data_IF_650926157933
#
_entry.id   IF_650926157933
#
_cell.length_a   1.000
_cell.length_b   1.000
_cell.length_c   1.000
_cell.angle_alpha   90.00
_cell.angle_beta   90.00
_cell.angle_gamma   90.00
#
_symmetry.space_group_name_H-M   'P 1'
#
loop_
_entity.id
_entity.type
_entity.pdbx_description
1 polymer ?
#
# COMPACT_ATOMS: atom_id res chain seq x y z
N UNK A 1 -6.84 7.44 -15.67
CA UNK A 1 -6.83 8.52 -14.77
C UNK A 1 -5.46 9.41 -14.44
N UNK A 2 -5.73 10.51 -15.78
CA UNK A 2 -4.11 11.49 -16.02
C UNK A 2 -4.65 13.00 -14.99
N UNK A 3 -4.15 12.70 -13.93
CA UNK A 3 -4.11 13.81 -13.01
C UNK A 3 -4.99 14.28 -12.11
N UNK A 4 -5.54 13.10 -11.35
CA UNK A 4 -6.69 13.33 -9.85
C UNK A 4 -5.73 12.46 -8.99
N UNK A 5 -4.59 14.14 -8.45
CA UNK A 5 -3.92 13.53 -7.13
C UNK A 5 -4.55 13.46 -5.98
N UNK A 6 -5.67 14.04 -6.20
CA UNK A 6 -6.78 13.44 -5.00
C UNK A 6 -6.71 11.77 -4.53
N UNK A 7 -6.63 11.12 -5.34
CA UNK A 7 -7.06 9.46 -5.42
C UNK A 7 -6.07 8.99 -4.09
N UNK A 8 -4.60 9.53 -4.37
CA UNK A 8 -3.71 9.55 -3.59
C UNK A 8 -3.83 9.81 -1.60
N UNK A 9 -4.61 10.58 -1.66
CA UNK A 9 -5.16 11.04 -0.79
C UNK A 9 -6.24 10.25 0.24
N UNK A 10 -6.71 10.00 -0.47
CA UNK A 10 -7.92 8.71 -0.24
C UNK A 10 -7.56 7.71 0.01
N UNK A 11 -5.91 7.16 -0.56
CA UNK A 11 -5.63 5.74 0.52
C UNK A 11 -5.14 5.93 1.90
N UNK A 12 -4.05 7.37 2.20
CA UNK A 12 -3.75 7.63 3.10
C UNK A 12 -4.52 8.30 4.63
N UNK A 13 -5.92 8.14 3.84
CA UNK A 13 -7.20 9.06 4.69
C UNK A 13 -7.39 7.55 6.15
N UNK A 14 -7.06 6.96 6.09
CA UNK A 14 -7.53 5.58 6.81
C UNK A 14 -6.83 5.13 7.61
N UNK A 15 -5.37 5.25 7.84
CA UNK A 15 -4.56 5.04 8.69
C UNK A 15 -4.53 6.43 9.40
N UNK A 16 -5.07 7.59 9.80
CA UNK A 16 -5.09 8.65 10.37
C UNK A 16 -5.96 9.45 10.79
N UNK A 17 -6.86 8.11 11.72
CA UNK A 17 -8.11 8.67 12.17
C UNK A 17 -8.14 9.64 13.47
N UNK A 18 -8.09 11.22 13.15
CA UNK A 18 -7.93 12.07 14.20
C UNK A 18 -8.65 11.33 15.51
N UNK A 19 -9.70 11.12 15.93
CA UNK A 19 -10.51 10.15 16.57
C UNK A 19 -9.59 9.44 17.54
N UNK A 20 -8.74 8.69 17.26
CA UNK A 20 -7.22 7.40 17.52
C UNK A 20 -6.05 8.48 18.19
N UNK A 21 -5.83 10.07 17.54
CA UNK A 21 -4.62 10.47 17.71
C UNK A 21 -5.00 12.36 17.74
N UNK A 22 -5.00 12.63 18.64
CA UNK A 22 -5.03 14.40 19.39
C UNK A 22 -3.80 14.82 18.18
N UNK A 23 -4.14 15.26 17.30
CA UNK A 23 -3.42 15.89 16.42
C UNK A 23 -3.51 17.01 16.29
N UNK A 24 -1.97 17.18 16.61
CA UNK A 24 -1.44 18.76 16.76
C UNK A 24 -1.59 20.20 15.66
N UNK A 25 -1.97 21.24 15.73
CA UNK A 25 -1.80 22.08 15.04
C UNK A 25 -0.45 22.58 14.75
N UNK A 26 -0.01 22.53 13.43
CA UNK A 26 1.29 22.96 12.78
C UNK A 26 1.06 23.59 11.43
N UNK A 27 1.79 24.59 10.78
CA UNK A 27 2.12 25.28 10.13
C UNK A 27 1.83 24.49 8.61
N UNK A 28 1.51 24.53 7.15
CA UNK A 28 1.64 24.00 6.16
C UNK A 28 2.97 23.66 6.10
N UNK A 29 4.26 24.98 6.10
CA UNK A 29 5.39 24.54 5.98
C UNK A 29 6.07 23.53 6.84
N UNK A 30 5.48 23.18 8.13
CA UNK A 30 5.97 22.52 9.10
C UNK A 30 5.57 20.99 8.52
N UNK A 31 4.13 20.90 7.96
CA UNK A 31 3.97 19.50 7.46
C UNK A 31 4.89 19.46 5.91
N UNK A 32 4.78 20.17 5.58
CA UNK A 32 5.96 20.23 4.08
C UNK A 32 7.17 19.53 4.42
N UNK A 33 7.78 20.19 4.79
CA UNK A 33 9.05 20.07 5.25
C UNK A 33 9.42 19.03 5.74
N UNK A 34 8.25 18.80 6.61
CA UNK A 34 8.51 16.99 7.51
C UNK A 34 8.31 16.17 6.80
N UNK A 35 6.97 16.23 5.68
CA UNK A 35 6.74 15.23 4.30
C UNK A 35 8.14 15.35 3.53
N UNK A 36 8.73 16.29 3.08
CA UNK A 36 9.60 16.30 2.02
C UNK A 36 11.03 15.66 2.94
N UNK A 37 11.20 15.78 3.62
CA UNK A 37 12.33 15.00 4.97
C UNK A 37 11.95 13.73 4.87
N UNK A 38 11.42 13.13 5.14
CA UNK A 38 10.93 11.73 5.85
C UNK A 38 10.78 11.13 4.34
N UNK A 39 10.42 11.77 3.61
CA UNK A 39 10.11 10.96 2.27
C UNK A 39 12.04 11.13 1.73
N UNK A 40 12.68 11.86 1.56
CA UNK A 40 13.90 12.03 1.39
C UNK A 40 14.70 10.88 2.08
N UNK A 41 14.79 10.91 3.04
CA UNK A 41 15.36 10.43 3.99
C UNK A 41 15.23 8.79 3.67
N UNK A 42 13.69 8.31 3.51
CA UNK A 42 13.73 6.87 3.36
C UNK A 42 14.07 6.49 1.66
N UNK A 43 14.18 7.54 0.97
CA UNK A 43 14.44 7.34 -0.54
C UNK A 43 15.98 7.28 -0.36
N UNK A 44 17.10 7.71 0.80
CA UNK A 44 18.24 7.79 0.57
C UNK A 44 18.57 6.35 1.04
N UNK A 45 17.84 5.99 2.15
CA UNK A 45 17.62 4.77 2.54
C UNK A 45 17.92 3.44 1.81
N UNK A 46 16.42 3.30 0.85
CA UNK A 46 16.33 2.47 -0.15
C UNK A 46 16.97 2.31 -1.53
N UNK A 47 18.45 3.62 -1.23
CA UNK A 47 19.28 3.72 -2.82
C UNK A 47 20.62 2.57 -2.04
N UNK A 48 20.66 2.45 -0.77
CA UNK A 48 22.18 2.42 -0.19
C UNK A 48 21.75 0.83 0.21
N UNK A 49 20.83 0.50 0.66
CA UNK A 49 20.10 -0.73 1.29
C UNK A 49 19.10 -1.80 0.70
N UNK A 50 18.70 -1.31 -0.52
CA UNK A 50 17.68 -1.55 -1.77
C UNK A 50 18.05 -3.18 -2.51
N UNK A 51 19.87 -3.42 -1.84
CA UNK A 51 20.31 -4.55 -3.19
C UNK A 51 19.63 -5.76 -2.34
N UNK A 52 18.19 -6.34 -2.59
CA UNK A 52 17.94 -7.87 -2.16
C UNK A 52 18.08 -8.96 -3.56
N UNK A 53 18.13 -10.03 -3.32
CA UNK A 53 18.04 -10.98 -4.13
C UNK A 53 16.57 -11.57 -4.36
N UNK A 54 16.41 -11.10 -5.89
CA UNK A 54 14.98 -11.44 -5.91
C UNK A 54 14.76 -12.91 -6.86
N UNK A 55 13.46 -12.70 -7.01
CA UNK A 55 12.91 -14.19 -7.81
C UNK A 55 12.53 -13.82 -8.98
N UNK A 56 12.97 -14.15 -10.17
CA UNK A 56 12.13 -13.53 -11.62
C UNK A 56 10.49 -14.00 -11.28
N UNK A 57 9.98 -12.95 -11.56
CA UNK A 57 8.42 -12.75 -12.00
C UNK A 57 7.72 -14.00 -12.73
N UNK A 58 9.00 -14.47 -13.85
CA UNK A 58 8.32 -15.65 -14.62
C UNK A 58 8.27 -16.61 -13.27
N UNK A 59 8.82 -16.61 -12.70
CA UNK A 59 8.68 -18.34 -11.65
C UNK A 59 7.09 -17.91 -11.03
N UNK A 60 6.25 -17.09 -10.58
CA UNK A 60 5.26 -16.71 -9.75
C UNK A 60 4.15 -16.56 -10.89
N UNK A 61 4.34 -16.57 -12.30
CA UNK A 61 3.28 -15.79 -13.03
C UNK A 61 2.15 -16.89 -12.74
N UNK A 62 0.95 -16.99 -13.06
CA UNK A 62 -0.23 -17.12 -12.99
C UNK A 62 -0.34 -18.12 -11.41
N UNK A 63 0.12 -18.16 -10.51
CA UNK A 63 0.22 -18.54 -8.90
C UNK A 63 -1.06 -18.07 -8.41
N UNK A 64 -1.53 -18.02 -6.81
CA UNK A 64 -2.62 -18.11 -6.36
C UNK A 64 -1.18 -16.92 -5.90
N UNK A 65 -1.63 -15.42 -5.36
CA UNK A 65 -0.80 -14.91 -4.47
C UNK A 65 -1.49 -14.59 -3.02
N UNK A 66 -0.27 -14.71 -2.05
CA UNK A 66 -0.70 -14.55 -0.93
C UNK A 66 -0.02 -13.11 -0.31
N UNK A 67 -1.25 -11.60 -0.15
CA UNK A 67 -0.54 -10.61 0.15
C UNK A 67 -0.25 -10.36 1.62
N UNK A 68 0.82 -10.74 1.66
CA UNK A 68 1.50 -10.69 3.49
C UNK A 68 2.69 -9.18 3.26
N UNK A 69 2.11 -8.20 4.20
CA UNK A 69 2.85 -7.48 4.34
C UNK A 69 4.13 -7.44 5.90
N UNK A 70 3.72 -8.54 6.29
CA UNK A 70 4.27 -8.58 7.95
C UNK A 70 3.67 -10.17 7.99
N UNK A 71 4.69 -10.71 9.51
CA UNK A 71 4.89 -11.82 9.60
C UNK A 71 3.79 -12.18 10.14
N UNK A 72 2.42 -11.23 10.97
CA UNK A 72 1.32 -11.52 11.34
C UNK A 72 0.38 -11.50 10.73
N UNK A 73 0.93 -10.69 9.25
CA UNK A 73 -0.17 -11.11 7.95
C UNK A 73 0.15 -12.47 7.32
N UNK A 74 1.35 -13.48 7.30
CA UNK A 74 1.75 -14.53 7.06
C UNK A 74 1.01 -15.81 8.07
N UNK A 75 1.03 -15.33 9.69
CA UNK A 75 0.43 -16.13 10.52
C UNK A 75 -1.01 -16.09 10.55
N UNK A 76 -1.60 -15.37 10.24
CA UNK A 76 -3.09 -14.87 9.71
C UNK A 76 -3.39 -15.91 8.47
N UNK A 77 -2.31 -16.01 7.34
CA UNK A 77 -2.85 -16.88 6.20
C UNK A 77 -2.50 -18.48 6.10
N UNK A 78 -1.60 -18.83 7.17
CA UNK A 78 -1.11 -19.71 7.63
C UNK A 78 -1.79 -21.11 7.26
N UNK A 79 -2.99 -21.38 8.02
CA UNK A 79 -3.60 -22.36 7.98
C UNK A 79 -4.60 -22.26 6.65
N UNK A 80 -4.69 -21.44 5.71
CA UNK A 80 -5.23 -21.28 4.26
C UNK A 80 -3.89 -21.82 3.78
N UNK A 81 -2.43 -21.23 3.13
CA UNK A 81 -1.54 -21.74 2.97
C UNK A 81 -0.93 -22.87 2.77
N UNK A 82 -1.53 -23.69 3.89
CA UNK A 82 -1.20 -24.98 4.09
C UNK A 82 -2.16 -26.19 3.39
N UNK A 83 -3.26 -25.31 2.82
CA UNK A 83 -4.21 -26.34 1.98
C UNK A 83 -3.73 -26.25 0.59
N UNK A 84 -2.60 -25.85 0.02
CA UNK A 84 -2.34 -25.78 -1.30
C UNK A 84 -0.45 -26.08 -1.17
N UNK A 85 -0.09 -26.67 -2.45
CA UNK A 85 1.44 -26.77 -2.62
C UNK A 85 2.19 -25.81 -2.55
N UNK A 86 3.08 -25.96 -2.19
CA UNK A 86 3.89 -24.52 -2.08
C UNK A 86 4.80 -23.87 -3.95
N UNK A 87 4.52 -24.83 -4.93
CA UNK A 87 4.63 -24.80 -6.19
C UNK A 87 3.23 -23.99 -6.71
N UNK A 88 2.28 -24.14 -5.91
CA UNK A 88 1.16 -23.20 -6.78
C UNK A 88 0.69 -21.65 -6.04
N UNK A 89 1.16 -21.09 -5.36
CA UNK A 89 1.22 -20.29 -4.59
C UNK A 89 3.01 -19.16 -4.86
N UNK A 90 2.55 -17.92 -4.41
CA UNK A 90 3.49 -17.49 -4.47
C UNK A 90 2.93 -16.20 -3.09
N UNK A 91 4.20 -16.29 -1.65
CA UNK A 91 4.04 -15.23 -0.42
C UNK A 91 4.92 -13.78 -0.77
N UNK A 92 3.97 -13.29 -1.11
CA UNK A 92 4.97 -11.29 -1.13
C UNK A 92 4.93 -11.53 0.04
N UNK A 93 6.48 -11.25 0.82
CA UNK A 93 7.01 -10.00 2.29
C UNK A 93 7.38 -9.46 1.71
N UNK A 94 7.33 -8.13 1.82
CA UNK A 94 7.96 -6.70 1.48
C UNK A 94 8.81 -6.65 0.65
N UNK A 95 9.95 -7.50 0.30
CA UNK A 95 11.19 -7.71 0.23
C UNK A 95 11.64 -8.72 -1.25
N UNK A 96 10.68 -9.29 -1.38
CA UNK A 96 11.26 -10.46 -2.02
C UNK A 96 11.05 -10.16 -4.02
N UNK A 97 10.63 -9.44 -4.26
CA UNK A 97 9.99 -9.42 -5.78
C UNK A 97 10.36 -7.56 -6.41
N UNK A 98 11.65 -7.59 -7.31
CA UNK A 98 12.16 -7.06 -8.06
C UNK A 98 11.20 -5.40 -8.14
N UNK A 99 9.93 -5.72 -8.77
CA UNK A 99 8.98 -5.14 -9.29
C UNK A 99 8.30 -4.06 -7.87
N UNK A 100 8.65 -4.41 -6.83
CA UNK A 100 8.00 -3.43 -5.55
C UNK A 100 9.43 -3.28 -4.77
N UNK A 101 10.37 -3.33 -5.13
CA UNK A 101 11.63 -2.25 -4.53
C UNK A 101 11.61 -0.81 -4.05
N UNK A 102 11.41 -0.57 -3.00
CA UNK A 102 11.54 0.88 -2.67
C UNK A 102 12.42 1.58 -3.09
N UNK A 103 13.13 2.11 -3.64
CA UNK A 103 13.71 2.62 -4.92
C UNK A 103 13.07 2.84 -5.70
N UNK A 104 12.22 1.55 -6.58
CA UNK A 104 11.33 2.11 -7.65
C UNK A 104 9.90 2.76 -7.31
N UNK A 105 9.56 2.64 -6.07
CA UNK A 105 8.52 2.59 -5.68
C UNK A 105 9.11 4.36 -5.24
N UNK A 106 10.16 4.98 -4.89
CA UNK A 106 10.27 6.36 -4.21
C UNK A 106 10.56 6.63 -5.55
N UNK A 107 11.48 6.47 -6.56
CA UNK A 107 11.54 6.84 -8.26
C UNK A 107 10.14 7.59 -9.09
N UNK A 108 9.43 6.27 -9.10
CA UNK A 108 7.62 6.96 -9.61
C UNK A 108 6.99 8.09 -8.83
N UNK A 109 7.34 7.86 -7.10
CA UNK A 109 6.77 9.03 -6.66
C UNK A 109 7.13 10.49 -7.11
N UNK A 110 8.41 10.87 -7.34
CA UNK A 110 9.21 11.66 -7.65
C UNK A 110 8.19 12.77 -8.71
N UNK A 111 7.97 12.55 -9.83
CA UNK A 111 6.91 13.04 -10.61
C UNK A 111 5.79 13.77 -9.97
N UNK A 112 5.10 13.21 -8.74
CA UNK A 112 3.97 13.47 -8.41
C UNK A 112 4.00 14.53 -6.99
N UNK A 113 5.41 14.38 -6.26
CA UNK A 113 5.77 15.33 -5.47
C UNK A 113 5.38 17.29 -5.47
N UNK A 114 5.58 17.43 -6.22
CA UNK A 114 4.71 19.07 -6.53
C UNK A 114 3.46 18.72 -6.90
N UNK A 115 3.18 17.91 -7.71
CA UNK A 115 1.58 17.69 -7.96
C UNK A 115 0.73 17.77 -6.50
N UNK A 116 1.15 16.77 -5.87
CA UNK A 116 0.58 16.93 -4.22
C UNK A 116 0.69 17.97 -3.34
N UNK A 117 2.05 18.46 -3.25
CA UNK A 117 2.58 19.71 -2.38
C UNK A 117 1.57 20.85 -2.40
N UNK A 118 1.01 20.74 -3.87
CA UNK A 118 0.59 22.09 -4.50
C UNK A 118 -1.22 22.00 -3.80
N UNK A 119 -1.51 20.51 -4.01
CA UNK A 119 -2.76 19.89 -3.29
C UNK A 119 -3.15 19.75 -2.10
N UNK A 120 -2.01 19.77 -1.32
CA UNK A 120 -1.93 19.60 0.23
C UNK A 120 -2.35 21.40 0.30
N UNK A 121 -1.93 22.22 0.16
CA UNK A 121 -2.21 23.71 0.58
C UNK A 121 -3.39 24.01 -0.07
N UNK A 122 -4.43 23.36 -0.34
CA UNK A 122 -5.74 23.46 -0.87
C UNK A 122 -6.73 23.06 0.54
N UNK A 123 -6.09 21.91 0.88
CA UNK A 123 -7.15 21.66 2.56
C UNK A 123 -6.66 22.45 3.50
N UNK A 124 -7.95 22.06 4.67
CA UNK A 124 -8.24 23.41 5.43
C UNK A 124 -8.74 22.36 6.51
N UNK A 125 -8.58 23.20 7.72
CA UNK A 125 -9.32 22.72 8.70
C UNK A 125 -9.02 21.02 9.61
N UNK A 126 -9.71 20.34 9.42
CA UNK A 126 -9.71 19.02 10.11
C UNK A 126 -8.86 18.58 8.71
N UNK A 127 -8.71 18.23 7.60
CA UNK A 127 -8.20 17.42 6.53
C UNK A 127 -6.73 17.76 6.48
N UNK A 128 -6.87 19.10 6.23
CA UNK A 128 -5.21 19.54 6.33
C UNK A 128 -4.48 18.76 7.75
N UNK A 129 -4.67 18.60 8.75
CA UNK A 129 -3.92 17.85 9.68
C UNK A 129 -3.93 16.73 9.65
N UNK A 130 -4.75 16.04 9.02
CA UNK A 130 -4.94 14.76 8.64
C UNK A 130 -4.03 14.44 7.77
N UNK A 131 -3.84 15.33 6.70
CA UNK A 131 -2.83 15.04 5.47
C UNK A 131 -1.63 15.56 6.22
N UNK A 132 -1.70 16.54 6.66
CA UNK A 132 0.10 16.75 6.98
C UNK A 132 0.88 15.94 7.77
N UNK A 133 0.07 15.17 8.51
CA UNK A 133 0.97 14.04 9.06
C UNK A 133 0.91 13.11 8.57
N UNK A 134 0.10 12.47 7.52
CA UNK A 134 0.57 11.45 6.31
C UNK A 134 0.82 12.19 5.02
N UNK A 135 1.23 13.37 5.32
CA UNK A 135 2.28 13.80 4.01
C UNK A 135 3.18 12.31 3.80
N UNK A 136 4.42 11.72 4.54
CA UNK A 136 5.11 11.33 4.40
C UNK A 136 4.49 10.17 2.93
N UNK A 137 3.25 9.33 3.69
CA UNK A 137 3.04 8.32 3.35
C UNK A 137 2.47 8.90 1.72
N UNK A 138 1.87 9.95 1.45
CA UNK A 138 1.07 10.18 0.33
C UNK A 138 2.19 10.47 -0.61
N UNK A 139 3.10 11.49 -0.46
CA UNK A 139 3.92 11.25 -1.12
C UNK A 139 4.76 9.85 -1.55
N UNK A 140 4.59 9.45 -1.35
CA UNK A 140 5.11 8.17 -1.64
C UNK A 140 4.30 7.14 -1.79
N UNK A 141 3.25 7.36 -1.86
CA UNK A 141 1.42 6.45 -2.46
C UNK A 141 1.44 6.07 -4.21
N UNK A 142 2.11 7.35 -4.64
CA UNK A 142 1.85 7.03 -6.72
C UNK A 142 2.79 5.99 -6.69
N UNK A 143 4.19 5.97 -6.02
CA UNK A 143 4.85 4.86 -5.98
C UNK A 143 4.89 3.32 -6.15
N UNK A 144 4.13 3.20 -4.65
CA UNK A 144 3.21 2.27 -4.16
C UNK A 144 2.11 1.66 -5.42
N UNK A 145 1.17 2.38 -6.05
CA UNK A 145 0.52 2.54 -6.87
C UNK A 145 0.80 1.50 -8.04
N UNK A 146 1.49 2.68 -8.96
CA UNK A 146 2.32 1.65 -10.08
C UNK A 146 2.80 1.11 -9.84
N UNK A 147 3.46 0.75 -8.70
CA UNK A 147 4.56 -0.65 -8.39
C UNK A 147 3.91 -2.09 -8.64
N UNK A 148 3.14 -1.55 -7.45
CA UNK A 148 2.13 -2.62 -7.24
C UNK A 148 1.24 -3.22 -8.71
N UNK A 149 0.34 -2.18 -9.04
CA UNK A 149 -0.09 -2.41 -10.67
C UNK A 149 0.86 -3.15 -11.39
N UNK A 150 1.43 -2.37 -11.73
CA UNK A 150 2.59 -3.43 -12.75
C UNK A 150 3.16 -4.64 -11.98
N UNK A 151 3.13 -4.87 -10.69
CA UNK A 151 3.49 -6.66 -10.48
C UNK A 151 2.50 -7.29 -10.69
N UNK A 152 1.06 -6.67 -9.84
CA UNK A 152 0.23 -7.68 -10.03
C UNK A 152 -0.54 -7.88 -12.09
N UNK A 153 -0.06 -6.61 -12.48
CA UNK A 153 -0.26 -7.55 -13.97
C UNK A 153 0.74 -8.01 -14.86
N UNK A 154 1.54 -7.81 -14.48
CA UNK A 154 2.47 -8.82 -14.95
C UNK A 154 2.42 -10.39 -13.97
N UNK A 155 2.34 -10.77 -12.68
CA UNK A 155 2.19 -11.88 -12.64
C UNK A 155 1.03 -12.97 -12.55
N UNK A 156 -0.38 -11.44 -12.93
CA UNK A 156 -1.40 -12.03 -13.35
C UNK A 156 -1.87 -13.53 -12.26
N UNK A 157 -2.39 -13.37 -11.31
CA UNK A 157 -2.67 -14.39 -10.35
C UNK A 157 -3.58 -14.49 -10.65
N UNK A 158 -4.21 -15.84 -10.09
CA UNK A 158 -5.60 -16.83 -10.57
C UNK A 158 -6.62 -16.13 -9.35
N UNK A 159 -5.58 -15.59 -7.91
CA UNK A 159 -6.09 -14.91 -7.49
C UNK A 159 -5.59 -14.45 -6.21
N UNK A 160 -6.11 -13.41 -5.42
CA UNK A 160 -4.98 -12.91 -4.24
C UNK A 160 -5.64 -13.01 -2.89
N UNK A 161 -5.48 -13.54 -1.91
CA UNK A 161 -5.57 -13.62 -0.29
C UNK A 161 -4.98 -12.57 0.42
N UNK A 162 -5.78 -11.61 1.19
CA UNK A 162 -5.18 -10.79 2.15
C UNK A 162 -5.70 -10.98 3.22
N UNK A 163 -4.74 -10.44 4.11
CA UNK A 163 -5.47 -10.64 5.85
C UNK A 163 -4.92 -8.98 6.44
N UNK A 164 -5.14 -8.15 5.39
CA UNK A 164 -5.32 -6.84 5.83
C UNK A 164 -6.12 -6.02 5.05
N UNK A 165 -6.55 -4.97 5.15
CA UNK A 165 -7.75 -4.11 4.80
C UNK A 165 -7.30 -2.56 4.94
N UNK A 166 -6.50 -1.99 6.01
CA UNK A 166 -6.31 -0.94 6.59
C UNK A 166 -4.89 0.13 5.96
N UNK A 167 -3.89 -0.94 5.72
CA UNK A 167 -3.10 -0.67 4.73
C UNK A 167 -2.80 -0.02 3.33
N UNK A 168 -2.29 1.10 3.07
CA UNK A 168 -2.09 1.67 1.91
C UNK A 168 -1.94 1.02 0.88
N UNK A 169 -0.54 -0.49 0.69
CA UNK A 169 -0.45 -0.76 0.03
C UNK A 169 -1.79 -2.67 -0.26
N UNK A 170 -2.19 -2.52 0.57
CA UNK A 170 -3.18 -3.67 0.79
C UNK A 170 -4.23 -3.11 -0.09
N UNK A 171 -4.85 -1.34 0.02
CA UNK A 171 -5.47 -1.02 -0.41
C UNK A 171 -5.44 -1.12 -1.73
N UNK A 172 -4.01 -0.64 -2.21
CA UNK A 172 -3.51 0.06 -3.43
C UNK A 172 -3.95 -2.01 -4.47
N UNK A 173 -3.30 -2.66 -3.48
CA UNK A 173 -3.37 -4.02 -4.37
C UNK A 173 -4.68 -4.21 -4.53
N UNK A 174 -5.74 -4.29 -3.51
CA UNK A 174 -7.11 -4.65 -3.84
C UNK A 174 -7.62 -3.79 -5.03
N UNK A 175 -7.45 -2.30 -5.06
CA UNK A 175 -7.69 -1.87 -6.05
C UNK A 175 -7.81 -2.54 -7.89
N UNK A 176 -6.47 -2.51 -7.84
CA UNK A 176 -5.52 -3.36 -9.02
C UNK A 176 -6.41 -4.23 -9.25
N UNK A 177 -6.55 -5.60 -8.17
CA UNK A 177 -7.40 -6.52 -8.61
C UNK A 177 -8.45 -6.23 -8.97
N UNK A 178 -9.52 -5.29 -8.43
CA UNK A 178 -10.85 -4.96 -9.07
C UNK A 178 -10.92 -4.67 -10.43
N UNK A 179 -9.81 -3.74 -10.99
CA UNK A 179 -9.56 -3.44 -11.69
C UNK A 179 -9.31 -4.30 -13.08
N UNK A 180 -8.83 -5.26 -12.63
CA UNK A 180 -8.27 -6.37 -13.94
C UNK A 180 -8.97 -7.48 -13.60
N UNK A 181 -10.25 -7.55 -12.81
CA UNK A 181 -11.19 -8.50 -12.64
C UNK A 181 -10.12 -9.43 -11.78
N UNK A 182 -9.35 -9.80 -11.24
CA UNK A 182 -9.05 -10.75 -10.11
C UNK A 182 -9.48 -11.17 -9.14
N UNK A 183 -9.67 -12.11 -8.59
CA UNK A 183 -10.55 -12.22 -7.52
C UNK A 183 -9.27 -11.76 -6.21
N UNK A 184 -10.42 -11.56 -5.41
CA UNK A 184 -9.82 -11.19 -4.03
C UNK A 184 -10.58 -11.87 -3.21
N UNK A 185 -9.65 -11.90 -2.37
CA UNK A 185 -10.51 -13.30 -1.02
C UNK A 185 -9.70 -12.27 0.49
N UNK A 186 -10.41 -12.08 1.63
CA UNK A 186 -9.99 -11.81 2.48
C UNK A 186 -10.22 -12.57 3.55
N UNK A 187 -9.33 -12.55 4.90
CA UNK A 187 -9.28 -13.23 5.88
C UNK A 187 -9.49 -12.26 6.88
N UNK A 188 -10.13 -12.39 8.12
CA UNK A 188 -10.13 -11.48 9.20
C UNK A 188 -8.93 -12.37 9.97
N UNK A 189 -8.25 -11.44 10.52
CA UNK A 189 -7.39 -11.67 11.90
C UNK A 189 -7.48 -11.18 13.10
N UNK A 190 -8.68 -10.28 12.89
CA UNK A 190 -8.29 -9.46 14.32
C UNK A 190 -9.55 -8.26 14.36
N UNK A 191 -10.14 -8.07 15.35
CA UNK A 191 -11.25 -7.51 15.47
C UNK A 191 -11.15 -6.04 14.72
N UNK A 192 -12.54 -5.75 14.03
CA UNK A 192 -12.77 -4.78 12.84
C UNK A 192 -13.59 -3.53 14.17
N UNK A 193 -13.11 -2.60 13.88
CA UNK A 193 -14.15 -1.39 14.51
C UNK A 193 -14.36 -0.23 13.09
N UNK A 194 -15.26 0.00 14.12
CA UNK A 194 -16.45 1.03 13.23
C UNK A 194 -15.67 2.17 12.14
N UNK A 195 -14.61 2.38 12.79
CA UNK A 195 -14.21 3.45 11.29
C UNK A 195 -13.06 2.68 10.40
N UNK A 196 -12.89 1.09 10.18
CA UNK A 196 -12.34 0.77 9.37
C UNK A 196 -13.52 1.04 7.56
N UNK A 197 -12.72 0.80 6.33
CA UNK A 197 -13.62 0.91 5.68
C UNK A 197 -14.41 -0.33 5.03
N UNK A 198 -15.80 -0.01 4.39
CA UNK A 198 -16.14 -1.29 3.94
C UNK A 198 -15.50 -1.98 2.81
N UNK A 199 -15.66 -3.59 3.02
CA UNK A 199 -15.14 -4.13 2.37
C UNK A 199 -14.87 -4.57 0.88
N UNK A 200 -14.07 -4.27 0.45
CA UNK A 200 -14.38 -4.42 -1.11
C UNK A 200 -13.98 -5.40 -2.19
N UNK A 201 -13.65 -7.04 -0.89
CA UNK A 201 -12.94 -7.86 -1.56
C UNK A 201 -14.38 -9.00 -2.50
N UNK A 202 -13.89 -9.19 -3.11
CA UNK A 202 -14.33 -10.81 -3.80
C UNK A 202 -15.25 -11.55 -3.05
N UNK A 203 -14.50 -11.98 -2.00
CA UNK A 203 -14.78 -12.89 -0.93
C UNK A 203 -14.51 -12.37 0.51
N UNK A 204 -14.65 -12.66 1.56
CA UNK A 204 -14.73 -12.28 2.93
C UNK A 204 -14.39 -13.39 3.77
N UNK A 205 -13.81 -13.61 4.58
CA UNK A 205 -14.13 -14.70 5.98
C UNK A 205 -13.90 -13.60 7.05
N UNK A 206 -15.41 -13.75 7.89
CA UNK A 206 -15.07 -12.78 8.91
C UNK A 206 -15.42 -13.73 10.41
N UNK A 207 -14.61 -14.15 11.20
CA UNK A 207 -14.87 -14.40 12.50
C UNK A 207 -15.85 -14.57 13.35
#
# INVERSE_FOLDING_TARGET
MKNNVDFFFHFSDFTLNENLYPLKRHSSFYYIVRGVYYFTRSFVYSLIYGNYKYKEINSVKGKILFFCLSLNNRRALSSVMDKFDKQDYHLLLDVEVPELTLKRVYIKSLIYIIPILIRFLKYKGKEKRIYGYGLPLILRSPGYFFTIGDFIKKMSPKCVFFSNDHVDCARMALWHCNNLNIKSLYIQHASVANYYPALQFSYAFLD
#
